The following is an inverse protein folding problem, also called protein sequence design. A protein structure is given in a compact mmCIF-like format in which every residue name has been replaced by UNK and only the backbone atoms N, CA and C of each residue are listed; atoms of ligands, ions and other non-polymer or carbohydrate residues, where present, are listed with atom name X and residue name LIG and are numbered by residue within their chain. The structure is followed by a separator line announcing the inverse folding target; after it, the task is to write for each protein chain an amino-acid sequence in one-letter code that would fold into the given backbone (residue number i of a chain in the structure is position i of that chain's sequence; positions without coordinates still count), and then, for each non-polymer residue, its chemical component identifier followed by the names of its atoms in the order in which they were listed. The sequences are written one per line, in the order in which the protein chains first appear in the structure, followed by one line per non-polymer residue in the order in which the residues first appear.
data_IF_786399185304
#
_entry.id   IF_786399185304
#
_cell.length_a   1.000
_cell.length_b   1.000
_cell.length_c   1.000
_cell.angle_alpha   90.00
_cell.angle_beta   90.00
_cell.angle_gamma   90.00
#
_symmetry.space_group_name_H-M   'P 1'
#
loop_
_entity.id
_entity.type
_entity.pdbx_description
1 polymer ?
#
# COMPACT_ATOMS: atom_id res chain seq x y z
N UNK A 1 -3.70 -15.32 -25.29
CA UNK A 1 -4.50 -14.48 -26.31
C UNK A 1 -3.95 -13.22 -25.26
N UNK A 2 -3.93 -11.92 -25.82
CA UNK A 2 -3.78 -10.83 -24.89
C UNK A 2 -5.20 -10.14 -25.04
N UNK A 3 -5.43 -9.20 -24.59
CA UNK A 3 -6.76 -8.07 -24.62
C UNK A 3 -6.54 -7.42 -25.44
N UNK A 4 -7.50 -7.47 -26.83
CA UNK A 4 -7.30 -6.63 -28.31
C UNK A 4 -8.45 -5.39 -28.15
N UNK A 5 -9.22 -5.45 -27.46
CA UNK A 5 -10.58 -4.51 -27.09
C UNK A 5 -11.35 -4.68 -25.74
N UNK A 6 -11.31 -3.22 -25.52
CA UNK A 6 -11.80 -3.01 -24.27
C UNK A 6 -12.70 -2.37 -24.04
N UNK A 7 -14.14 -1.76 -23.74
CA UNK A 7 -15.34 -1.02 -23.74
C UNK A 7 -15.50 -0.32 -22.17
N UNK A 8 -15.05 0.72 -21.85
CA UNK A 8 -15.28 1.58 -20.82
C UNK A 8 -15.98 2.71 -21.01
N UNK A 9 -17.07 2.13 -20.09
CA UNK A 9 -18.63 3.46 -20.08
C UNK A 9 -18.58 3.92 -18.47
N UNK A 10 -18.78 5.58 -19.36
CA UNK A 10 -18.60 6.89 -18.00
C UNK A 10 -19.96 7.54 -17.83
N UNK A 11 -20.17 7.43 -16.42
CA UNK A 11 -21.37 8.02 -16.22
C UNK A 11 -21.07 9.55 -15.84
N UNK A 12 -21.41 10.66 -16.88
CA UNK A 12 -20.78 11.69 -17.00
C UNK A 12 -21.79 12.44 -15.57
N UNK A 13 -23.04 11.86 -15.17
CA UNK A 13 -23.90 12.15 -14.25
C UNK A 13 -23.25 12.09 -12.56
N UNK A 14 -22.38 11.49 -12.49
CA UNK A 14 -21.48 11.38 -11.26
C UNK A 14 -20.04 11.93 -10.98
N UNK A 15 -19.71 12.55 -11.95
CA UNK A 15 -18.59 13.56 -12.11
C UNK A 15 -19.20 15.07 -11.31
N UNK A 16 -18.90 15.09 -10.14
CA UNK A 16 -18.85 16.20 -9.31
C UNK A 16 -18.20 17.64 -9.56
N UNK A 17 -19.35 18.73 -10.21
CA UNK A 17 -19.20 20.28 -10.13
C UNK A 17 -19.14 20.68 -9.48
N UNK A 18 -18.15 21.96 -9.20
CA UNK A 18 -18.18 23.16 -8.28
C UNK A 18 -18.38 24.05 -9.49
N UNK A 19 -19.05 24.68 -9.69
CA UNK A 19 -19.04 26.29 -9.89
C UNK A 19 -19.61 26.04 -11.35
N UNK A 20 -19.73 24.54 -11.78
CA UNK A 20 -19.81 24.22 -13.59
C UNK A 20 -18.47 24.17 -14.18
N UNK A 21 -17.67 23.41 -12.78
CA UNK A 21 -16.18 23.22 -13.30
C UNK A 21 -15.77 21.96 -12.51
N UNK A 22 -14.77 20.67 -13.25
CA UNK A 22 -14.50 19.81 -12.45
C UNK A 22 -13.58 20.37 -11.08
N UNK A 23 -13.44 20.01 -9.72
CA UNK A 23 -12.11 20.34 -9.15
C UNK A 23 -11.20 19.61 -9.45
N UNK A 24 -9.73 19.82 -8.99
CA UNK A 24 -8.89 19.37 -9.61
C UNK A 24 -8.88 17.74 -8.36
N UNK A 25 -9.32 17.98 -7.07
CA UNK A 25 -9.63 16.80 -6.16
C UNK A 25 -10.20 15.34 -7.23
N UNK A 26 -11.21 16.06 -7.81
CA UNK A 26 -12.43 15.61 -8.72
C UNK A 26 -11.55 14.72 -9.68
N UNK A 27 -10.95 15.66 -10.42
CA UNK A 27 -10.57 15.71 -11.57
C UNK A 27 -8.59 14.20 -11.13
N UNK A 28 -8.51 14.19 -10.27
CA UNK A 28 -7.34 13.43 -10.00
C UNK A 28 -8.03 11.60 -9.40
N UNK A 29 -9.33 12.42 -8.81
CA UNK A 29 -9.92 10.63 -8.75
C UNK A 29 -10.65 9.90 -9.64
N UNK A 30 -11.23 10.62 -10.98
CA UNK A 30 -11.38 10.41 -12.09
C UNK A 30 -10.05 9.61 -12.88
N UNK A 31 -9.07 10.67 -12.36
CA UNK A 31 -7.76 10.01 -13.83
C UNK A 31 -7.54 8.24 -12.83
N UNK A 32 -7.62 8.60 -11.13
CA UNK A 32 -7.00 7.37 -10.71
C UNK A 32 -8.14 6.42 -11.10
N UNK A 33 -9.27 6.27 -11.33
CA UNK A 33 -10.92 5.29 -11.28
C UNK A 33 -10.28 5.36 -12.90
N UNK A 34 -10.26 5.82 -13.42
CA UNK A 34 -9.56 5.43 -15.31
C UNK A 34 -8.56 4.53 -15.25
N UNK A 35 -7.24 4.64 -14.78
CA UNK A 35 -6.25 4.15 -14.71
C UNK A 35 -6.36 2.69 -14.28
N UNK A 36 -7.04 2.45 -12.96
CA UNK A 36 -7.51 1.02 -12.50
C UNK A 36 -8.30 0.17 -13.07
N UNK A 37 -9.38 1.20 -13.58
CA UNK A 37 -10.62 0.31 -15.02
C UNK A 37 -9.85 -0.04 -15.79
N UNK A 38 -8.52 0.51 -16.63
CA UNK A 38 -8.17 0.72 -17.97
C UNK A 38 -6.70 -0.34 -17.43
N UNK A 39 -6.28 -0.21 -16.33
CA UNK A 39 -5.18 -1.97 -15.71
C UNK A 39 -6.15 -3.07 -15.82
N UNK A 40 -6.87 -2.92 -15.54
CA UNK A 40 -7.95 -4.32 -15.39
C UNK A 40 -8.51 -4.97 -16.85
N UNK A 41 -8.16 -3.92 -17.68
CA UNK A 41 -8.98 -4.26 -18.98
C UNK A 41 -7.55 -4.93 -20.07
N UNK A 42 -6.25 -4.50 -19.08
CA UNK A 42 -4.54 -4.80 -19.96
C UNK A 42 -4.38 -5.76 -19.03
N UNK A 43 -4.53 -6.08 -18.42
CA UNK A 43 -4.19 -7.36 -17.65
C UNK A 43 -4.10 -7.41 -16.31
N UNK A 44 -4.56 -6.72 -15.50
CA UNK A 44 -4.66 -6.40 -13.75
C UNK A 44 -6.07 -7.00 -13.46
N UNK A 45 -6.49 -8.33 -13.91
CA UNK A 45 -7.81 -8.65 -13.26
C UNK A 45 -7.65 -10.44 -13.22
N UNK A 46 -8.15 -10.55 -11.93
CA UNK A 46 -7.95 -12.30 -11.82
C UNK A 46 -8.72 -13.33 -12.83
N UNK A 47 -9.58 -12.71 -13.60
CA UNK A 47 -10.22 -13.62 -14.94
C UNK A 47 -9.56 -13.34 -16.02
N UNK A 48 -8.10 -12.70 -16.07
CA UNK A 48 -7.43 -12.71 -17.47
C UNK A 48 -6.25 -13.51 -17.23
N UNK A 49 -5.63 -14.13 -15.72
CA UNK A 49 -4.73 -14.76 -15.32
C UNK A 49 -4.16 -15.78 -16.11
N UNK A 50 -5.63 -16.66 -16.21
CA UNK A 50 -5.39 -17.56 -17.28
C UNK A 50 -4.69 -17.83 -18.92
N UNK A 51 -4.46 -16.61 -18.95
CA UNK A 51 -4.17 -16.44 -20.47
C UNK A 51 -3.14 -15.93 -20.54
N UNK A 52 -2.50 -15.70 -19.43
CA UNK A 52 -1.09 -15.11 -19.01
C UNK A 52 -0.22 -16.54 -19.28
N UNK A 53 0.82 -15.91 -19.99
CA UNK A 53 2.50 -17.02 -20.27
C UNK A 53 3.05 -17.12 -19.27
N UNK A 54 3.83 -17.70 -18.89
CA UNK A 54 4.97 -17.99 -17.66
C UNK A 54 6.10 -17.15 -18.77
N UNK A 55 6.78 -16.62 -18.19
CA UNK A 55 7.50 -15.55 -18.91
C UNK A 55 9.07 -16.97 -19.43
N UNK A 56 9.42 -18.15 -18.60
CA UNK A 56 10.74 -18.34 -18.51
C UNK A 56 10.17 -19.75 -19.70
N UNK A 57 9.39 -20.30 -19.99
CA UNK A 57 8.60 -21.45 -20.57
C UNK A 57 7.79 -20.65 -21.84
N UNK A 58 7.17 -19.96 -21.99
CA UNK A 58 6.24 -19.38 -22.77
C UNK A 58 5.09 -20.22 -22.99
N UNK A 59 5.06 -20.63 -21.97
CA UNK A 59 3.68 -21.90 -21.45
C UNK A 59 2.48 -21.36 -21.05
N UNK A 60 1.06 -21.37 -21.56
CA UNK A 60 0.36 -20.89 -20.34
C UNK A 60 0.27 -21.50 -18.85
N UNK A 61 0.26 -20.74 -18.35
CA UNK A 61 -0.09 -20.97 -16.91
C UNK A 61 -1.22 -21.87 -16.70
N UNK A 62 -2.00 -21.83 -17.37
CA UNK A 62 -3.30 -22.91 -17.19
C UNK A 62 -3.80 -22.84 -15.67
N UNK A 63 -5.35 -23.75 -15.73
CA UNK A 63 -5.93 -23.41 -14.41
C UNK A 63 -6.06 -24.89 -13.74
N UNK A 64 -6.67 -24.73 -12.50
CA UNK A 64 -7.01 -26.38 -12.50
C UNK A 64 -8.50 -26.33 -11.19
N UNK A 65 -9.32 -27.08 -11.12
CA UNK A 65 -10.00 -27.06 -10.51
C UNK A 65 -10.01 -27.55 -8.98
N UNK A 66 -10.50 -26.02 -8.63
CA UNK A 66 -10.53 -25.88 -7.17
C UNK A 66 -11.97 -26.19 -6.23
N UNK A 67 -12.04 -26.36 -5.36
CA UNK A 67 -13.15 -26.12 -4.13
C UNK A 67 -13.39 -25.10 -3.30
N UNK A 68 -13.50 -24.08 -4.07
CA UNK A 68 -13.25 -22.42 -3.01
C UNK A 68 -14.52 -22.29 -2.02
N UNK A 69 -13.99 -21.68 -1.17
CA UNK A 69 -15.22 -21.43 -0.13
C UNK A 69 -14.80 -19.01 -0.09
N UNK A 70 -16.19 -18.95 -0.38
CA UNK A 70 -16.55 -17.51 -1.10
C UNK A 70 -17.70 -16.72 -0.03
N UNK A 71 -17.73 -16.01 0.05
CA UNK A 71 -18.34 -14.75 1.28
C UNK A 71 -19.72 -14.20 0.50
N UNK A 72 -20.73 -14.73 0.59
CA UNK A 72 -22.15 -14.69 0.50
C UNK A 72 -22.81 -13.72 1.41
N UNK A 73 -22.76 -12.72 1.39
CA UNK A 73 -23.23 -11.52 2.85
C UNK A 73 -23.30 -12.47 4.04
N UNK A 74 -21.99 -12.43 4.22
CA UNK A 74 -21.39 -13.02 5.59
C UNK A 74 -21.59 -14.61 5.46
N UNK A 75 -22.55 -15.14 4.66
CA UNK A 75 -22.40 -17.11 4.84
C UNK A 75 -21.09 -17.01 3.87
N UNK A 76 -20.25 -18.53 4.18
CA UNK A 76 -19.37 -19.10 3.41
C UNK A 76 -20.37 -20.27 2.31
N UNK A 77 -19.78 -20.12 1.02
CA UNK A 77 -20.06 -21.09 0.38
C UNK A 77 -19.11 -21.92 -0.57
N UNK A 78 -19.33 -23.38 -0.77
CA UNK A 78 -18.80 -24.02 -1.45
C UNK A 78 -18.53 -23.94 -2.85
N UNK A 79 -17.81 -23.60 -3.28
CA UNK A 79 -18.01 -24.00 -4.87
C UNK A 79 -17.37 -24.24 -5.86
N UNK A 80 -17.30 -25.11 -6.61
CA UNK A 80 -16.07 -25.79 -8.19
C UNK A 80 -15.92 -25.17 -8.84
N UNK A 81 -15.00 -24.87 -8.89
CA UNK A 81 -14.65 -23.80 -10.40
C UNK A 81 -13.11 -23.91 -10.65
N UNK A 82 -12.98 -23.42 -12.52
CA UNK A 82 -11.38 -23.37 -12.65
C UNK A 82 -11.04 -22.11 -11.98
N UNK A 83 -9.45 -22.69 -11.33
CA UNK A 83 -8.42 -21.60 -10.72
C UNK A 83 -7.38 -21.28 -11.39
N UNK A 84 -6.55 -20.02 -12.00
CA UNK A 84 -5.74 -19.84 -12.91
C UNK A 84 -4.48 -20.44 -11.74
N UNK A 85 -3.43 -21.28 -12.46
CA UNK A 85 -2.35 -21.34 -11.78
C UNK A 85 -1.32 -20.54 -11.54
N UNK A 86 -1.83 -19.17 -11.15
CA UNK A 86 -0.76 -18.37 -10.79
C UNK A 86 -1.82 -17.54 -9.33
N UNK A 87 -3.08 -18.02 -9.51
CA UNK A 87 -2.96 -17.89 -7.84
C UNK A 87 -3.33 -19.16 -7.24
N UNK A 88 -2.56 -19.23 -6.18
CA UNK A 88 -1.70 -20.30 -5.53
C UNK A 88 -2.70 -19.91 -3.79
N UNK A 89 -3.20 -20.92 -3.62
CA UNK A 89 -3.74 -21.10 -2.09
C UNK A 89 -3.24 -21.60 -1.15
N UNK A 90 -2.74 -20.78 0.34
CA UNK A 90 -1.71 -20.72 1.27
C UNK A 90 -2.52 -20.97 2.21
N UNK A 91 -1.66 -21.44 3.89
CA UNK A 91 -2.39 -21.14 4.72
C UNK A 91 -1.39 -20.47 6.04
N UNK A 92 -2.18 -19.65 7.02
CA UNK A 92 -1.20 -19.50 7.62
C UNK A 92 -1.37 -20.60 8.99
N UNK A 93 -0.24 -19.88 10.17
CA UNK A 93 -0.29 -20.81 11.11
C UNK A 93 -2.05 -20.55 11.72
N UNK A 94 -2.85 -21.90 12.12
CA UNK A 94 -3.89 -22.15 12.70
C UNK A 94 -5.09 -22.45 11.34
N UNK A 95 -4.48 -22.94 10.38
CA UNK A 95 -5.79 -23.80 9.60
C UNK A 95 -6.41 -22.27 8.38
N UNK A 96 -6.38 -21.32 8.86
CA UNK A 96 -6.76 -19.98 7.89
C UNK A 96 -6.11 -19.83 6.50
N UNK A 97 -6.99 -20.47 5.46
CA UNK A 97 -6.18 -20.42 4.21
C UNK A 97 -6.28 -18.41 3.68
N UNK A 98 -5.86 -18.27 2.62
CA UNK A 98 -5.99 -17.21 2.27
C UNK A 98 -4.79 -17.75 0.40
N UNK A 99 -5.19 -16.71 -0.09
CA UNK A 99 -4.73 -16.56 -1.79
C UNK A 99 -3.97 -15.33 -1.79
N UNK A 100 -3.30 -15.78 -2.74
CA UNK A 100 -1.91 -14.82 -3.53
C UNK A 100 -1.80 -14.83 -4.58
N UNK A 101 -1.32 -14.01 -5.65
CA UNK A 101 -0.89 -13.93 -7.10
C UNK A 101 0.41 -14.63 -6.99
N UNK A 102 1.29 -15.56 -7.57
CA UNK A 102 2.60 -16.32 -7.62
C UNK A 102 2.80 -15.89 -8.71
N UNK A 103 3.27 -14.84 -9.64
CA UNK A 103 4.13 -14.78 -10.89
C UNK A 103 5.63 -14.54 -10.35
N UNK A 104 6.78 -14.59 -10.89
CA UNK A 104 7.88 -14.29 -10.62
C UNK A 104 8.46 -13.06 -10.31
N UNK A 105 8.01 -11.93 -11.31
CA UNK A 105 8.03 -10.83 -10.64
C UNK A 105 7.45 -10.35 -9.77
N UNK A 106 6.16 -10.95 -9.67
CA UNK A 106 5.34 -10.67 -8.66
C UNK A 106 6.05 -10.66 -7.41
N UNK A 107 6.81 -12.19 -7.12
CA UNK A 107 6.98 -12.68 -6.15
C UNK A 107 8.34 -11.64 -5.14
N UNK A 108 8.94 -11.01 -6.47
CA UNK A 108 10.47 -10.53 -6.05
C UNK A 108 9.85 -9.27 -5.75
N UNK A 109 8.94 -8.51 -6.54
CA UNK A 109 8.48 -6.90 -6.37
C UNK A 109 7.82 -6.90 -4.20
N UNK A 110 6.89 -8.21 -4.29
CA UNK A 110 6.46 -7.67 -2.59
C UNK A 110 7.72 -8.22 -1.49
N UNK A 111 8.76 -9.12 -1.99
CA UNK A 111 9.75 -9.19 -1.09
C UNK A 111 10.25 -8.28 -0.46
N UNK A 112 10.84 -7.67 -2.20
CA UNK A 112 11.53 -6.24 -1.71
C UNK A 112 10.70 -4.86 -1.36
N UNK A 113 9.54 -4.59 -1.53
CA UNK A 113 8.47 -4.11 -0.70
C UNK A 113 8.61 -4.29 0.85
N UNK A 114 8.11 -5.32 1.03
CA UNK A 114 7.74 -5.52 2.32
C UNK A 114 9.48 -5.79 3.60
N UNK A 115 10.86 -5.70 2.67
CA UNK A 115 11.87 -6.35 2.87
C UNK A 115 11.37 -7.95 4.05
N UNK A 116 10.79 -8.76 3.09
CA UNK A 116 10.62 -10.18 3.73
C UNK A 116 10.88 -10.87 2.74
N UNK A 117 11.70 -12.06 2.15
CA UNK A 117 12.32 -12.48 1.37
C UNK A 117 11.64 -14.14 1.05
N UNK A 118 10.96 -14.43 2.37
CA UNK A 118 10.19 -15.83 2.31
C UNK A 118 8.66 -15.31 1.88
N UNK A 119 8.87 -14.04 1.64
CA UNK A 119 6.87 -14.19 0.68
C UNK A 119 6.79 -14.92 -0.56
N UNK A 120 5.63 -15.43 -1.31
CA UNK A 120 5.22 -16.29 -2.26
C UNK A 120 4.94 -16.13 -3.33
N UNK A 121 3.96 -14.78 -2.81
CA UNK A 121 2.85 -13.94 -3.84
C UNK A 121 2.44 -12.45 -2.95
N UNK A 122 1.39 -11.86 -4.04
CA UNK A 122 0.63 -10.91 -3.13
C UNK A 122 -0.77 -11.22 -2.92
N UNK A 123 -0.41 -10.85 -1.73
CA UNK A 123 -2.12 -11.85 -0.90
C UNK A 123 -3.13 -10.64 -1.48
N UNK A 124 -4.53 -11.89 -1.88
CA UNK A 124 -5.44 -11.57 -2.51
C UNK A 124 -6.91 -11.02 -1.25
N UNK A 125 -7.45 -10.51 -1.73
CA UNK A 125 -8.82 -10.35 -0.67
C UNK A 125 -9.52 -11.81 -0.52
N UNK A 126 -10.65 -12.06 0.44
CA UNK A 126 -11.41 -13.11 0.65
C UNK A 126 -12.57 -13.23 -0.28
N UNK A 127 -12.27 -14.46 -1.49
CA UNK A 127 -13.09 -14.48 -2.64
C UNK A 127 -14.79 -13.95 -2.33
N UNK A 128 -15.58 -13.56 -3.56
CA UNK A 128 -16.93 -13.27 -3.09
C UNK A 128 -17.59 -13.74 -3.91
N UNK A 129 -18.99 -13.98 -3.89
CA UNK A 129 -19.65 -14.75 -4.97
C UNK A 129 -19.46 -13.42 -6.11
N UNK A 130 -19.53 -14.02 -7.40
CA UNK A 130 -20.06 -13.33 -8.29
C UNK A 130 -20.97 -12.32 -8.59
N UNK A 131 -21.41 -11.12 -8.87
CA UNK A 131 -22.83 -10.72 -8.34
C UNK A 131 -23.52 -11.05 -9.40
N UNK A 132 -22.77 -11.60 -11.09
CA UNK A 132 -23.57 -11.42 -12.32
C UNK A 132 -23.63 -12.83 -12.02
N UNK A 133 -23.26 -13.64 -12.04
CA UNK A 133 -23.42 -15.34 -11.68
C UNK A 133 -23.25 -15.72 -10.23
N UNK A 134 -23.92 -15.86 -9.80
CA UNK A 134 -24.47 -16.97 -7.86
C UNK A 134 -23.23 -17.93 -8.34
N UNK A 135 -23.14 -18.76 -9.37
CA UNK A 135 -22.30 -19.74 -9.35
C UNK A 135 -21.08 -20.11 -9.23
N UNK A 136 -20.36 -18.65 -9.65
CA UNK A 136 -19.13 -18.34 -9.52
C UNK A 136 -18.43 -17.47 -8.27
N UNK A 137 -17.59 -18.21 -7.80
CA UNK A 137 -16.47 -17.15 -6.83
C UNK A 137 -15.73 -16.37 -7.71
N UNK A 138 -15.46 -14.92 -6.93
CA UNK A 138 -14.66 -13.75 -7.78
C UNK A 138 -13.59 -13.37 -7.23
N UNK A 139 -12.29 -12.75 -7.24
CA UNK A 139 -11.24 -12.77 -6.92
C UNK A 139 -11.29 -11.15 -7.39
N UNK A 140 -11.47 -10.09 -7.00
CA UNK A 140 -11.35 -8.71 -7.28
C UNK A 140 -9.99 -8.05 -7.19
N UNK A 141 -9.80 -7.60 -6.15
CA UNK A 141 -8.64 -6.87 -5.17
C UNK A 141 -7.57 -7.88 -4.31
N UNK A 142 -6.11 -6.50 -4.72
CA UNK A 142 -5.35 -7.33 -3.55
C UNK A 142 -6.41 -7.15 -2.28
N UNK A 143 -5.24 -7.88 -0.90
CA UNK A 143 -5.79 -7.42 0.12
C UNK A 143 -5.47 -5.98 0.88
N UNK A 144 -6.66 -5.65 1.36
CA UNK A 144 -6.04 -4.06 1.79
C UNK A 144 -5.61 -3.87 3.09
N UNK A 145 -5.34 -4.93 3.72
CA UNK A 145 -4.75 -5.28 5.39
C UNK A 145 -3.17 -5.11 4.62
N UNK A 146 -2.52 -5.34 3.66
CA UNK A 146 -1.04 -5.19 3.15
C UNK A 146 -0.75 -4.45 2.10
N UNK A 147 -1.82 -4.44 0.98
CA UNK A 147 -1.82 -3.27 -0.51
C UNK A 147 -2.14 -2.21 -1.01
N UNK A 148 -2.65 -1.66 1.18
CA UNK A 148 -3.13 -0.05 1.08
C UNK A 148 -3.49 0.55 0.14
N UNK A 149 -2.43 0.94 -0.51
CA UNK A 149 -2.11 2.08 -1.39
C UNK A 149 -1.67 1.30 -3.25
N UNK A 150 -2.15 0.13 -3.28
CA UNK A 150 -1.79 -0.71 -4.53
C UNK A 150 -2.85 -0.04 -5.49
N UNK A 151 -2.57 0.08 -6.68
CA UNK A 151 -3.69 0.00 -7.98
C UNK A 151 -4.73 -0.98 -8.03
N UNK A 152 -4.62 -2.36 -7.30
CA UNK A 152 -5.41 -3.29 -7.47
C UNK A 152 -6.53 -3.45 -6.43
N UNK A 153 -6.44 -2.34 -5.39
CA UNK A 153 -7.91 -2.32 -4.41
C UNK A 153 -8.58 -1.72 -4.30
N UNK A 154 -9.28 -1.81 -3.29
CA UNK A 154 -10.74 -1.28 -3.53
C UNK A 154 -10.74 -0.02 -3.51
N UNK A 155 -9.87 0.58 -2.94
CA UNK A 155 -9.79 2.07 -2.65
C UNK A 155 -8.52 2.84 -4.00
N UNK A 156 -8.14 2.22 -4.57
CA UNK A 156 -7.21 2.96 -5.85
C UNK A 156 -8.31 4.01 -6.61
N UNK A 157 -9.14 4.38 -6.42
CA UNK A 157 -9.84 5.44 -7.25
C UNK A 157 -9.91 6.71 -6.25
N UNK A 158 -9.06 6.42 -5.50
CA UNK A 158 -9.01 8.06 -4.63
C UNK A 158 -7.94 8.54 -5.64
N UNK A 159 -7.98 10.72 -5.21
CA UNK A 159 -7.41 11.22 -5.36
C UNK A 159 -5.49 11.07 -5.27
N UNK A 160 -5.16 10.38 -4.52
CA UNK A 160 -3.72 10.20 -4.07
C UNK A 160 -3.14 9.06 -5.17
N UNK A 161 -3.68 8.38 -5.52
CA UNK A 161 -3.58 6.87 -6.51
C UNK A 161 -3.87 7.96 -7.60
N UNK A 162 -3.83 8.87 -7.65
CA UNK A 162 -3.61 9.74 -9.08
C UNK A 162 -2.32 9.78 -9.96
N UNK A 163 -1.87 9.81 -10.99
CA UNK A 163 -0.51 9.84 -11.95
C UNK A 163 0.81 9.16 -11.46
N UNK A 164 0.24 7.63 -11.26
CA UNK A 164 1.21 6.71 -10.94
C UNK A 164 0.37 5.51 -11.20
N UNK A 165 1.21 4.53 -11.49
CA UNK A 165 0.66 3.11 -11.28
C UNK A 165 1.90 2.35 -10.17
N UNK A 166 1.87 1.00 -9.48
CA UNK A 166 2.76 0.63 -8.89
C UNK A 166 3.90 -0.59 -9.53
N UNK A 167 5.12 -0.57 -8.88
CA UNK A 167 6.24 -1.80 -9.34
C UNK A 167 5.54 -3.40 -9.14
N UNK A 168 4.28 -3.18 -8.37
CA UNK A 168 3.49 -4.43 -8.36
C UNK A 168 2.84 -4.77 -9.42
N UNK A 169 1.82 -3.73 -9.68
CA UNK A 169 0.99 -3.61 -11.15
C UNK A 169 1.46 -3.83 -12.68
N UNK A 170 2.35 -2.95 -12.31
CA UNK A 170 3.51 -3.40 -13.97
C UNK A 170 4.30 -4.66 -13.73
N UNK A 171 4.72 -5.40 -12.97
CA UNK A 171 5.02 -6.43 -13.12
C UNK A 171 4.63 -7.42 -13.15
N UNK A 172 3.23 -7.54 -12.70
CA UNK A 172 2.16 -8.82 -12.76
C UNK A 172 1.38 -8.27 -14.77
N UNK A 173 1.45 -6.93 -14.72
CA UNK A 173 1.76 -6.32 -16.44
C UNK A 173 2.90 -7.69 -17.40
N UNK A 174 3.92 -7.47 -16.99
CA UNK A 174 5.16 -7.73 -17.37
C UNK A 174 4.90 -9.45 -17.57
N UNK A 175 4.78 -9.86 -15.91
CA UNK A 175 4.68 -11.43 -16.16
C UNK A 175 3.17 -12.11 -16.91
N UNK A 176 2.51 -11.31 -17.90
CA UNK A 176 1.67 -11.74 -18.62
C UNK A 176 2.04 -12.57 -19.77
N UNK A 177 3.16 -11.69 -20.02
CA UNK A 177 3.95 -11.81 -21.61
C UNK A 177 3.44 -10.62 -22.72
N UNK A 178 2.67 -10.03 -22.27
CA UNK A 178 1.63 -8.96 -23.00
C UNK A 178 2.47 -7.75 -23.60
N UNK A 179 3.34 -7.75 -22.60
CA UNK A 179 3.78 -6.04 -22.43
C UNK A 179 5.06 -6.03 -21.94
N UNK A 180 5.94 -5.12 -22.01
CA UNK A 180 7.30 -4.86 -20.99
C UNK A 180 7.14 -3.80 -20.32
N UNK A 181 7.41 -3.53 -19.62
CA UNK A 181 7.24 -2.96 -18.15
C UNK A 181 8.45 -1.75 -18.25
N UNK A 182 8.37 -0.29 -17.75
CA UNK A 182 9.30 0.56 -17.79
C UNK A 182 8.98 0.99 -16.23
N UNK A 183 9.79 0.30 -15.05
CA UNK A 183 10.05 0.67 -13.98
C UNK A 183 9.93 1.71 -13.68
N UNK A 184 11.21 2.70 -14.34
CA UNK A 184 11.49 3.95 -13.73
C UNK A 184 10.24 4.89 -13.38
N UNK A 185 9.79 4.93 -14.66
CA UNK A 185 8.21 5.71 -14.28
C UNK A 185 6.79 5.23 -13.17
N UNK A 186 7.61 3.65 -11.99
CA UNK A 186 6.37 3.37 -11.39
C UNK A 186 6.19 4.39 -10.45
N UNK A 187 5.61 4.85 -9.73
CA UNK A 187 5.42 4.83 -8.26
C UNK A 187 5.36 4.01 -6.96
N UNK A 188 6.23 3.95 -6.48
CA UNK A 188 6.18 2.75 -5.28
C UNK A 188 5.48 3.12 -4.01
N UNK A 189 4.38 1.98 -3.80
CA UNK A 189 3.78 2.27 -2.74
C UNK A 189 5.22 2.63 -1.54
N UNK A 190 4.01 3.15 -0.24
CA UNK A 190 4.15 3.31 0.58
C UNK A 190 4.22 2.49 2.10
N UNK A 191 3.04 1.84 1.84
CA UNK A 191 2.33 1.33 3.28
C UNK A 191 3.30 -0.07 2.69
N UNK A 192 3.41 -0.38 4.44
CA UNK A 192 4.17 -1.93 4.51
C UNK A 192 5.45 -1.56 4.16
N UNK A 193 5.89 -0.21 3.79
CA UNK A 193 7.54 -0.81 2.76
C UNK A 193 8.21 -1.06 3.91
N UNK A 194 9.67 -1.76 3.78
CA UNK A 194 10.10 -2.13 4.56
C UNK A 194 9.88 -2.36 6.29
N UNK A 195 8.83 -3.22 6.20
CA UNK A 195 8.42 -3.24 7.74
C UNK A 195 8.93 -4.84 8.31
N UNK A 196 9.68 -5.11 7.29
CA UNK A 196 9.62 -6.78 7.99
C UNK A 196 9.15 -7.85 7.65
N UNK A 197 8.96 -9.20 7.48
CA UNK A 197 8.79 -10.20 7.60
C UNK A 197 7.06 -10.35 8.84
N UNK A 198 7.38 -9.36 9.94
CA UNK A 198 6.44 -9.54 10.86
C UNK A 198 5.14 -8.34 10.82
N UNK A 199 5.19 -7.67 9.45
CA UNK A 199 4.29 -6.79 8.90
C UNK A 199 3.51 -8.03 8.38
N UNK A 200 3.54 -8.52 7.50
CA UNK A 200 2.84 -9.49 6.65
C UNK A 200 2.56 -11.09 7.76
N UNK A 201 3.18 -11.25 7.94
CA UNK A 201 3.03 -12.70 9.33
C UNK A 201 2.58 -12.35 10.34
N UNK A 202 2.24 -11.20 10.95
CA UNK A 202 1.66 -11.30 12.39
C UNK A 202 0.33 -10.38 11.97
N UNK A 203 0.03 -9.64 12.82
CA UNK A 203 -1.69 -9.12 13.66
C UNK A 203 -1.24 -8.22 13.43
N UNK A 204 -1.71 -7.15 12.80
CA UNK A 204 -1.26 -5.15 13.12
C UNK A 204 -0.95 -4.73 14.42
N UNK A 205 -1.60 -5.64 15.32
CA UNK A 205 -1.70 -5.02 17.05
C UNK A 205 -1.78 -6.03 17.63
N UNK A 206 -0.92 -6.51 18.86
CA UNK A 206 -1.20 -7.04 19.54
C UNK A 206 -0.89 -6.87 21.43
N UNK A 207 -1.99 -7.52 21.67
CA UNK A 207 -2.69 -7.00 23.32
C UNK A 207 -2.47 -5.62 23.01
N UNK A 208 -3.06 -4.80 22.48
CA UNK A 208 -3.41 -3.18 22.30
C UNK A 208 -2.49 -2.61 21.81
N UNK A 209 -1.32 -3.09 21.60
CA UNK A 209 -0.15 -2.63 21.28
C UNK A 209 0.53 -2.71 19.76
N UNK A 210 0.60 -1.35 19.17
CA UNK A 210 1.58 -1.81 18.15
C UNK A 210 2.76 -1.83 17.74
N UNK A 211 3.28 -3.17 17.21
CA UNK A 211 4.05 -4.16 17.25
C UNK A 211 5.45 -3.07 16.73
N UNK A 212 6.85 -2.54 16.69
CA UNK A 212 7.45 -1.94 15.77
C UNK A 212 7.69 -1.99 14.02
N UNK A 213 7.45 -3.03 13.59
CA UNK A 213 6.83 -3.46 12.12
C UNK A 213 5.58 -2.49 11.78
N UNK A 214 4.39 -2.22 13.06
CA UNK A 214 3.18 -1.67 12.42
C UNK A 214 3.29 -0.40 12.87
N UNK A 215 4.33 0.43 13.72
CA UNK A 215 4.06 2.04 13.87
C UNK A 215 3.91 3.10 13.24
N UNK A 216 4.43 3.15 11.86
CA UNK A 216 4.15 4.21 10.51
C UNK A 216 3.16 3.59 10.09
N UNK A 217 2.06 2.81 10.06
CA UNK A 217 0.88 2.20 9.70
C UNK A 217 -0.78 2.37 10.63
N UNK A 218 -0.31 1.71 11.70
CA UNK A 218 -1.03 1.31 12.58
C UNK A 218 -1.44 2.03 14.14
N UNK A 219 -2.23 1.94 14.46
CA UNK A 219 -2.60 2.85 15.76
C UNK A 219 -3.48 2.22 16.60
N UNK A 220 -3.15 2.38 18.21
CA UNK A 220 -3.84 1.59 18.76
C UNK A 220 -4.37 2.58 20.15
N UNK A 221 -4.32 3.91 20.02
CA UNK A 221 -5.25 5.05 20.84
C UNK A 221 -6.64 5.57 20.11
N UNK A 222 -7.31 5.26 21.17
CA UNK A 222 -8.24 6.34 20.82
C UNK A 222 -8.34 7.81 21.06
N UNK A 223 -8.87 8.27 20.07
CA UNK A 223 -8.70 9.88 19.58
C UNK A 223 -10.03 10.20 19.62
N UNK A 224 -10.37 11.93 20.77
CA UNK A 224 -10.99 12.72 21.23
C UNK A 224 -11.82 12.99 19.25
N UNK A 225 -13.08 13.43 19.12
CA UNK A 225 -12.82 13.66 17.94
C UNK A 225 -12.82 15.00 17.42
N UNK A 226 -12.06 14.86 16.58
CA UNK A 226 -10.94 16.04 15.21
C UNK A 226 -9.45 16.23 16.00
N UNK A 227 -9.42 14.72 16.94
CA UNK A 227 -7.88 15.29 17.07
C UNK A 227 -7.56 14.32 16.28
N UNK A 228 -5.96 14.43 15.75
CA UNK A 228 -4.56 14.46 14.81
C UNK A 228 -3.53 14.11 15.59
N UNK A 229 -3.36 12.80 16.49
CA UNK A 229 -2.24 12.52 17.10
C UNK A 229 -1.00 11.81 16.23
N UNK A 230 -1.36 11.88 15.15
CA UNK A 230 0.11 11.73 14.27
C UNK A 230 -0.01 11.63 13.03
N UNK A 231 0.78 11.06 11.93
CA UNK A 231 0.76 11.16 10.73
C UNK A 231 0.41 9.77 10.19
N UNK A 232 -0.76 9.80 8.90
CA UNK A 232 -0.70 9.23 7.96
C UNK A 232 0.25 8.33 7.42
N UNK A 233 -0.18 7.16 6.38
CA UNK A 233 0.96 6.04 6.28
C UNK A 233 1.37 6.91 4.99
N UNK A 234 1.21 7.78 4.02
CA UNK A 234 1.83 8.64 3.04
C UNK A 234 2.55 9.74 3.90
N UNK A 235 2.51 10.00 4.91
CA UNK A 235 3.37 11.81 5.76
C UNK A 235 2.52 12.50 5.16
N UNK A 236 1.57 12.41 4.42
CA UNK A 236 1.35 13.79 3.97
C UNK A 236 0.36 14.68 4.35
N UNK A 237 -0.39 13.93 5.10
CA UNK A 237 -1.62 14.33 6.35
C UNK A 237 -0.86 14.19 7.88
N UNK A 238 -1.14 15.18 8.47
CA UNK A 238 -1.40 14.84 9.94
C UNK A 238 -3.11 14.10 9.88
N UNK A 239 -3.59 13.17 11.07
CA UNK A 239 -4.30 12.44 11.00
C UNK A 239 -4.54 11.82 12.59
N UNK A 240 -6.04 11.36 12.75
CA UNK A 240 -6.24 10.89 13.99
C UNK A 240 -6.29 9.50 13.55
N UNK A 241 -6.45 8.19 14.77
CA UNK A 241 -7.12 7.02 14.38
C UNK A 241 -8.37 6.82 14.22
N UNK A 242 -8.26 5.80 13.34
CA UNK A 242 -9.57 5.35 13.37
C UNK A 242 -9.90 4.49 14.02
N UNK A 243 -9.51 3.97 15.23
CA UNK A 243 -9.88 2.72 16.35
C UNK A 243 -11.26 3.58 16.64
N UNK A 244 -12.22 2.61 16.66
CA UNK A 244 -13.78 2.97 17.22
C UNK A 244 -13.98 1.67 18.47
N UNK A 245 -14.55 2.45 19.49
CA UNK A 245 -15.33 1.43 20.44
C UNK A 245 -16.83 0.41 19.80
N UNK A 246 -17.29 -0.51 20.16
CA UNK A 246 -18.77 -1.65 19.88
C UNK A 246 -18.39 -1.93 18.19
N UNK A 247 -17.30 -2.13 17.71
CA UNK A 247 -17.08 -2.40 16.61
C UNK A 247 -17.38 -4.22 16.47
N UNK A 248 -16.84 -4.80 17.95
CA UNK A 248 -16.93 -6.08 18.14
C UNK A 248 -16.47 -7.28 16.61
N UNK A 249 -15.37 -6.70 16.55
CA UNK A 249 -14.20 -7.91 15.43
C UNK A 249 -14.22 -9.20 15.70
N UNK A 250 -14.82 -9.73 14.35
CA UNK A 250 -14.62 -11.90 14.48
C UNK A 250 -13.16 -11.65 15.21
N UNK A 251 -12.93 -13.00 16.34
CA UNK A 251 -12.08 -13.71 17.09
C UNK A 251 -10.65 -13.64 16.29
N UNK A 252 -10.73 -13.75 15.28
CA UNK A 252 -9.01 -13.60 14.59
C UNK A 252 -8.61 -12.18 14.39
N UNK A 253 -9.46 -11.21 14.67
CA UNK A 253 -9.53 -9.72 14.42
C UNK A 253 -9.55 -8.81 15.98
N UNK A 254 -9.90 -9.98 16.69
CA UNK A 254 -9.39 -9.43 18.04
C UNK A 254 -7.94 -8.73 18.52
N UNK A 255 -8.08 -7.86 18.66
CA UNK A 255 -6.36 -6.72 18.63
C UNK A 255 -6.01 -6.81 20.18
N UNK A 256 -7.58 -6.29 21.00
CA UNK A 256 -7.02 -5.67 21.86
C UNK A 256 -7.94 -6.70 23.44
N UNK A 257 -6.70 -7.35 24.17
CA UNK A 257 -6.99 -8.17 25.22
C UNK A 257 -7.80 -7.91 26.33
N UNK A 258 -8.38 -6.56 26.83
CA UNK A 258 -9.21 -6.11 28.16
C UNK A 258 -10.18 -5.34 27.54
N UNK A 259 -10.60 -5.22 26.14
CA UNK A 259 -11.58 -5.13 25.62
C UNK A 259 -11.66 -5.73 24.40
N UNK A 260 -12.37 -6.92 23.99
CA UNK A 260 -12.17 -7.10 22.75
C UNK A 260 -13.27 -6.28 21.33
N UNK A 261 -13.94 -5.05 21.90
CA UNK A 261 -15.06 -4.50 21.26
C UNK A 261 -14.02 -3.41 20.39
N UNK A 262 -12.94 -3.35 20.79
CA UNK A 262 -12.15 -2.50 19.92
C UNK A 262 -11.54 -2.54 18.37
N UNK A 263 -11.91 -1.84 17.75
CA UNK A 263 -11.25 -1.92 15.94
C UNK A 263 -11.31 -1.03 15.11
N UNK A 264 -11.23 -1.04 13.87
CA UNK A 264 -11.36 -0.09 13.05
C UNK A 264 -12.81 -0.51 12.58
N UNK A 265 -13.68 0.58 12.34
CA UNK A 265 -14.79 -0.17 11.53
C UNK A 265 -14.73 -0.60 10.00
N UNK A 266 -13.47 -0.64 9.56
CA UNK A 266 -13.20 -1.17 7.96
C UNK A 266 -12.47 -2.83 8.28
N UNK A 267 -13.70 -3.78 7.81
CA UNK A 267 -13.45 -4.84 7.68
C UNK A 267 -12.50 -5.51 6.84
N UNK A 268 -12.52 -4.47 5.45
CA UNK A 268 -11.66 -4.82 4.14
C UNK A 268 -10.23 -4.88 4.53
N UNK A 269 -9.47 -4.01 5.85
CA UNK A 269 -8.45 -3.83 6.14
C UNK A 269 -8.19 -4.87 7.87
N UNK A 270 -9.12 -5.46 7.82
CA UNK A 270 -8.85 -6.53 8.61
C UNK A 270 -8.83 -6.09 10.02
N UNK A 271 -9.97 -5.29 10.11
CA UNK A 271 -10.29 -4.53 11.60
C UNK A 271 -8.81 -3.88 12.09
N UNK A 272 -7.81 -3.70 11.23
CA UNK A 272 -6.78 -3.12 12.04
C UNK A 272 -6.60 -1.11 11.92
N UNK A 273 -6.73 -0.87 12.93
CA UNK A 273 -6.83 0.65 13.13
C UNK A 273 -5.49 1.69 12.32
N UNK A 274 -5.84 2.18 11.77
CA UNK A 274 -4.74 3.75 11.04
C UNK A 274 -5.19 4.49 11.17
N UNK A 275 -4.06 5.55 10.97
CA UNK A 275 -4.38 6.73 11.03
C UNK A 275 -4.74 7.45 9.69
N UNK A 276 -6.30 7.29 9.54
CA UNK A 276 -7.26 7.67 8.47
C UNK A 276 -8.01 9.18 8.97
N UNK A 277 -8.21 9.41 10.24
CA UNK A 277 -9.26 10.13 10.57
C UNK A 277 -9.02 11.46 10.40
N UNK A 278 -10.22 12.83 10.22
CA UNK A 278 -9.47 14.15 10.24
C UNK A 278 -8.51 14.49 9.65
N UNK A 279 -8.35 14.08 8.44
CA UNK A 279 -6.79 14.62 7.69
C UNK A 279 -6.92 15.92 7.72
N UNK A 280 -5.61 16.52 7.70
CA UNK A 280 -5.08 17.90 7.21
C UNK A 280 -4.04 17.58 6.88
N UNK A 281 -4.36 17.88 5.51
CA UNK A 281 -2.90 17.96 4.35
C UNK A 281 -1.67 18.81 4.93
N UNK A 282 -0.45 18.43 4.89
CA UNK A 282 0.32 19.11 4.84
C UNK A 282 0.99 20.22 3.59
N UNK A 283 0.48 19.49 2.57
CA UNK A 283 0.48 20.01 0.97
C UNK A 283 -0.07 21.20 0.85
N UNK A 284 -1.74 21.25 1.26
CA UNK A 284 -2.53 22.14 1.43
C UNK A 284 -2.09 23.68 1.78
N UNK A 285 -2.51 24.85 1.39
CA UNK A 285 -2.30 26.30 1.99
C UNK A 285 -3.35 26.37 2.79
N UNK A 286 -4.34 25.71 3.57
CA UNK A 286 -4.33 25.51 4.87
C UNK A 286 -3.59 25.25 6.71
N UNK A 287 -3.38 26.53 6.70
CA UNK A 287 -2.61 26.33 8.23
C UNK A 287 -3.60 25.12 9.05
N UNK A 288 -2.69 24.64 9.88
CA UNK A 288 -3.81 23.73 11.17
C UNK A 288 -4.26 24.65 12.21
N UNK A 289 -5.28 24.85 12.95
CA UNK A 289 -5.69 25.03 14.37
C UNK A 289 -4.86 24.83 14.90
N UNK A 290 -4.56 23.59 15.40
CA UNK A 290 -2.96 23.07 16.64
C UNK A 290 -1.48 23.03 15.50
N UNK A 291 -0.94 24.48 15.72
CA UNK A 291 0.10 23.83 14.59
C UNK A 291 1.54 24.69 16.27
N UNK A 292 2.65 23.41 15.74
CA UNK A 292 3.83 23.65 16.66
C UNK A 292 4.55 24.67 15.83
N UNK A 293 5.60 25.36 16.73
CA UNK A 293 6.27 26.25 16.08
C UNK A 293 7.03 25.82 14.52
N UNK A 294 7.34 26.51 13.54
CA UNK A 294 8.23 25.81 13.07
C UNK A 294 7.51 25.44 12.04
N UNK A 295 5.75 25.22 11.23
CA UNK A 295 5.36 24.43 10.63
C UNK A 295 5.36 25.00 9.20
N UNK A 296 5.77 23.83 7.59
CA UNK A 296 5.83 24.93 7.06
C UNK A 296 4.81 24.06 6.60
N UNK A 297 4.30 24.33 5.04
CA UNK A 297 2.92 23.96 4.63
C UNK A 297 3.83 24.08 3.14
N UNK A 298 3.42 22.75 2.16
CA UNK A 298 3.62 23.23 0.43
C UNK A 298 3.87 21.67 0.01
N UNK A 299 4.12 21.50 -1.01
CA UNK A 299 4.08 20.57 -2.17
C UNK A 299 5.32 19.19 -1.40
N UNK A 300 6.75 19.99 -1.06
CA UNK A 300 7.53 19.10 -0.85
C UNK A 300 7.25 19.04 0.92
N UNK A 301 6.22 19.52 1.93
CA UNK A 301 6.31 19.00 3.35
C UNK A 301 5.62 17.97 3.08
N UNK A 302 6.03 17.43 4.48
CA UNK A 302 5.74 15.83 5.04
C UNK A 302 5.38 15.84 6.58
N UNK A 303 4.60 15.25 7.03
CA UNK A 303 4.15 15.36 8.20
C UNK A 303 5.32 14.44 8.84
N UNK A 304 5.17 14.65 10.58
CA UNK A 304 6.34 14.04 11.11
C UNK A 304 5.64 13.93 12.33
N UNK A 305 5.87 12.56 13.48
CA UNK A 305 5.83 12.82 14.57
C UNK A 305 6.86 13.50 15.96
N UNK A 306 6.08 13.83 16.92
CA UNK A 306 6.77 14.48 18.11
C UNK A 306 6.54 13.90 19.28
N UNK A 307 7.29 14.16 19.82
CA UNK A 307 7.65 13.77 21.37
C UNK A 307 5.84 14.77 22.07
N UNK A 308 5.95 15.83 21.38
CA UNK A 308 4.19 17.19 22.48
C UNK A 308 3.52 16.16 21.54
N UNK A 309 3.30 15.13 21.53
CA UNK A 309 1.85 14.33 21.16
C UNK A 309 1.00 14.82 20.37
N UNK A 310 1.82 16.09 19.15
CA UNK A 310 1.05 16.18 18.26
C UNK A 310 1.66 16.41 16.83
N UNK A 311 1.36 16.10 15.96
CA UNK A 311 2.07 15.60 14.45
C UNK A 311 2.50 17.63 14.29
N UNK A 312 3.86 17.22 13.04
CA UNK A 312 3.94 18.51 13.07
C UNK A 312 4.17 18.19 11.11
N UNK A 313 3.68 19.48 10.98
CA UNK A 313 4.37 19.57 9.07
C UNK A 313 5.58 20.26 8.83
N UNK A 314 6.79 20.03 7.94
CA UNK A 314 7.75 20.06 7.75
C UNK A 314 8.09 20.33 6.26
N UNK A 315 8.85 21.24 5.81
CA UNK A 315 9.32 20.98 4.37
C UNK A 315 10.06 19.93 4.33
N UNK A 316 10.32 18.93 3.06
CA UNK A 316 11.16 17.67 3.19
C UNK A 316 11.84 17.72 1.87
N UNK A 317 13.04 17.48 1.88
CA UNK A 317 13.93 16.93 0.75
C UNK A 317 14.35 15.45 0.85
N UNK A 318 14.34 14.84 -0.04
CA UNK A 318 14.40 13.60 -0.33
C UNK A 318 15.63 13.55 -1.62
N UNK A 319 17.12 13.57 -0.94
CA UNK A 319 18.21 13.74 -1.60
C UNK A 319 18.71 12.36 -2.25
N UNK A 320 18.96 12.15 -3.58
CA UNK A 320 18.81 10.80 -4.15
C UNK A 320 20.07 10.12 -4.49
N UNK A 321 21.09 11.47 -4.50
CA UNK A 321 22.54 11.27 -4.60
C UNK A 321 23.09 11.05 -3.35
N UNK A 322 22.84 11.65 -2.41
CA UNK A 322 23.18 11.40 -0.82
C UNK A 322 22.23 10.25 0.14
N UNK A 323 21.04 9.62 -0.73
CA UNK A 323 20.14 8.72 0.03
C UNK A 323 19.38 9.23 1.16
N UNK A 324 19.84 10.79 1.52
CA UNK A 324 19.31 10.93 2.89
C UNK A 324 17.64 11.88 2.80
N UNK A 325 17.01 11.84 4.07
CA UNK A 325 15.94 12.49 4.38
C UNK A 325 16.42 13.75 5.22
N UNK A 326 16.01 14.57 4.57
CA UNK A 326 16.57 16.28 5.50
C UNK A 326 14.97 16.58 5.84
N UNK A 327 15.15 17.82 6.98
CA UNK A 327 13.55 18.54 6.90
C UNK A 327 14.32 19.75 7.52
N UNK A 328 13.54 21.08 7.24
CA UNK A 328 13.97 22.54 7.40
C UNK A 328 12.49 22.76 8.98
N UNK A 329 13.33 23.36 10.07
CA UNK A 329 12.17 24.05 11.19
C UNK A 329 12.65 25.33 11.47
N UNK A 330 12.06 26.40 11.07
CA UNK A 330 12.98 27.91 11.46
C UNK A 330 14.03 28.18 10.70
N UNK A 331 14.21 27.08 9.46
CA UNK A 331 16.01 27.82 7.95
C UNK A 331 16.63 27.10 8.79
N UNK A 332 16.35 26.37 9.99
CA UNK A 332 17.94 25.18 10.10
C UNK A 332 17.77 23.63 9.67
N UNK A 333 18.39 23.62 9.13
CA UNK A 333 18.37 21.72 8.27
C UNK A 333 18.92 20.46 9.18
N UNK A 334 18.04 19.46 9.31
CA UNK A 334 17.98 18.83 9.84
C UNK A 334 18.00 17.60 9.10
N UNK A 335 18.87 16.32 9.45
CA UNK A 335 19.04 15.09 8.96
C UNK A 335 18.10 13.25 9.59
N UNK A 336 17.55 12.96 9.20
CA UNK A 336 17.23 11.52 9.35
C UNK A 336 18.40 10.63 9.05
N UNK A 337 18.97 9.98 10.11
CA UNK A 337 20.05 8.75 9.53
C UNK A 337 19.62 7.38 9.74
N UNK A 338 18.18 7.28 10.93
CA UNK A 338 18.01 6.30 11.18
C UNK A 338 16.09 5.89 11.63
N UNK A 339 15.31 5.29 11.38
CA UNK A 339 14.36 5.21 11.84
C UNK A 339 14.01 4.58 13.18
N UNK A 340 13.42 6.02 13.74
CA UNK A 340 12.76 6.09 15.31
C UNK A 340 14.18 6.60 15.63
N UNK A 341 15.22 7.84 15.21
CA UNK A 341 15.93 9.25 15.72
C UNK A 341 15.15 10.10 16.46
N UNK A 342 15.52 10.12 17.27
CA UNK A 342 14.86 11.34 18.10
C UNK A 342 15.74 12.66 18.20
N UNK A 343 15.47 13.71 17.06
CA UNK A 343 16.14 15.20 16.47
C UNK A 343 15.24 16.24 17.79
N UNK A 344 16.17 16.72 18.39
CA UNK A 344 15.56 18.04 19.16
C UNK A 344 15.54 19.35 18.24
N UNK A 345 14.79 19.78 17.76
CA UNK A 345 14.70 20.88 16.77
C UNK A 345 14.80 22.22 17.31
N UNK A 346 15.30 22.29 18.43
CA UNK A 346 15.33 23.37 19.54
C UNK A 346 14.24 24.58 19.47
N UNK A 347 12.73 23.89 18.74
CA UNK A 347 11.82 24.46 18.99
C UNK A 347 10.16 24.39 20.16
N UNK A 348 11.17 23.70 21.11
CA UNK A 348 10.21 23.28 22.53
C UNK A 348 9.70 21.56 22.01
N UNK A 349 10.34 21.08 21.22
CA UNK A 349 9.76 19.52 21.03
C UNK A 349 10.59 18.98 20.01
N UNK A 350 10.97 17.94 19.90
CA UNK A 350 11.65 16.72 19.31
C UNK A 350 10.92 16.04 18.25
N UNK A 351 11.79 16.18 16.99
CA UNK A 351 10.98 14.90 15.97
C UNK A 351 11.68 13.09 16.30
N UNK A 352 10.05 12.99 15.64
CA UNK A 352 10.86 11.51 15.58
C UNK A 352 10.91 11.23 13.98
N UNK A 353 12.04 10.46 13.39
CA UNK A 353 12.67 10.35 12.44
C UNK A 353 11.55 8.98 11.71
N UNK A 354 10.89 9.08 10.40
CA UNK A 354 10.05 8.22 10.20
C UNK A 354 11.05 7.47 9.50
N UNK A 355 10.64 5.97 8.95
CA UNK A 355 11.27 5.06 7.93
C UNK A 355 11.45 5.90 6.73
N UNK A 356 12.68 6.22 6.07
CA UNK A 356 13.01 6.61 5.24
C UNK A 356 12.27 5.93 3.86
N UNK A 357 12.19 4.57 3.94
CA UNK A 357 11.30 4.45 2.44
C UNK A 357 10.31 4.67 2.28
N UNK A 358 9.27 5.22 3.68
CA UNK A 358 7.97 5.05 3.71
C UNK A 358 7.87 6.67 2.92
N UNK A 359 8.70 7.47 3.70
CA UNK A 359 8.79 8.84 3.20
C UNK A 359 9.17 9.45 1.90
N UNK A 360 10.11 8.67 1.55
CA UNK A 360 11.15 8.96 0.48
C UNK A 360 11.19 7.48 -0.67
N UNK A 361 10.11 6.94 -1.17
CA UNK A 361 10.08 5.98 -1.11
C UNK A 361 11.28 5.49 -3.24
N UNK A 362 11.65 6.56 -3.02
CA UNK A 362 12.38 6.61 -4.50
C UNK A 362 13.35 6.48 -3.97
N UNK A 363 14.12 6.34 -2.99
CA UNK A 363 15.68 6.53 -2.22
C UNK A 363 16.07 5.14 -1.94
N UNK A 364 15.50 4.12 -1.56
CA UNK A 364 15.62 3.20 -1.16
C UNK A 364 15.48 1.52 -2.21
N UNK A 365 16.14 1.50 -2.81
CA UNK A 365 15.47 0.35 -3.97
C UNK A 365 14.73 0.70 -5.02
N UNK A 366 14.64 1.69 -5.67
CA UNK A 366 13.60 2.24 -6.28
C UNK A 366 12.69 1.42 -7.07
N UNK A 367 11.51 1.29 -7.42
CA UNK A 367 10.71 0.27 -7.82
C UNK A 367 10.55 -0.98 -7.55
N UNK A 368 11.07 -1.17 -6.29
CA UNK A 368 11.37 -2.57 -5.65
C UNK A 368 12.35 -3.72 -6.54
N UNK A 369 13.63 -2.79 -7.06
CA UNK A 369 14.11 -3.24 -8.06
C UNK A 369 13.73 -3.97 -9.15
N UNK A 370 13.08 -3.66 -9.74
CA UNK A 370 12.22 -3.67 -10.86
C UNK A 370 11.82 -5.20 -10.65
N UNK A 371 11.26 -6.16 -9.53
CA UNK A 371 11.40 -7.06 -9.69
C UNK A 371 12.58 -8.02 -10.00
N UNK A 372 13.36 -7.43 -10.71
CA UNK A 372 14.94 -8.63 -11.33
C UNK A 372 16.07 -8.07 -10.58
N UNK A 373 15.97 -8.35 -8.89
CA UNK A 373 17.03 -8.29 -8.02
C UNK A 373 16.32 -8.09 -6.77
N UNK A 374 17.26 -8.27 -6.02
CA UNK A 374 16.97 -8.03 -4.14
C UNK A 374 17.29 -6.81 -3.75
N UNK A 375 16.39 -6.44 -2.82
CA UNK A 375 16.54 -5.33 -2.25
C UNK A 375 17.36 -5.50 -1.38
N UNK A 376 18.79 -5.20 -0.84
CA UNK A 376 19.59 -5.18 0.49
C UNK A 376 19.10 -4.57 1.40
N UNK A 377 18.04 -4.77 2.43
CA UNK A 377 17.86 -4.11 3.69
C UNK A 377 19.09 -4.14 4.64
N UNK A 378 19.90 -5.17 3.95
CA UNK A 378 21.29 -5.14 5.47
C UNK A 378 22.34 -4.11 4.91
N UNK A 379 22.46 -3.15 3.82
CA UNK A 379 23.22 -2.30 4.29
C UNK A 379 23.09 -0.70 5.01
N UNK A 380 23.89 -0.41 4.90
CA UNK A 380 23.33 1.21 6.05
C UNK A 380 22.52 1.95 4.97
N UNK A 381 22.58 2.12 3.49
CA UNK A 381 21.74 2.55 2.58
C UNK A 381 21.23 1.34 2.02
N UNK A 382 19.89 1.31 2.05
CA UNK A 382 19.63 -0.08 1.31
C UNK A 382 19.36 0.20 -0.63
N UNK A 383 19.81 -0.59 -1.01
CA UNK A 383 20.10 -0.71 -2.14
C UNK A 383 19.98 -2.06 -3.18
N UNK A 384 19.45 -1.60 -4.32
CA UNK A 384 19.35 -3.35 -5.62
C UNK A 384 20.57 -3.91 -6.10
N UNK A 385 20.64 -5.45 -5.41
CA UNK A 385 21.55 -5.97 -6.21
C UNK A 385 20.81 -6.59 -7.00
N UNK A 386 21.13 -6.40 -8.41
CA UNK A 386 20.80 -6.81 -9.58
C UNK A 386 20.63 -8.84 -10.16
N UNK A 387 20.36 -8.97 -10.88
CA UNK A 387 20.04 -10.72 -11.38
C UNK A 387 21.36 -10.47 -12.36
N UNK A 388 20.80 -9.16 -13.45
CA UNK A 388 21.92 -8.97 -13.80
C UNK A 388 22.97 -8.29 -13.59
N UNK A 389 24.39 -9.13 -13.88
CA UNK A 389 25.44 -8.05 -12.77
C UNK A 389 26.00 -7.42 -13.79
N UNK A 390 25.69 -7.16 -15.04
CA UNK A 390 26.04 -5.34 -15.78
C UNK A 390 25.06 -4.40 -15.60
N UNK A 391 23.71 -4.77 -14.76
CA UNK A 391 22.83 -3.63 -14.88
C UNK A 391 23.21 -2.80 -13.30
N UNK A 392 23.88 -1.62 -13.82
CA UNK A 392 24.61 -0.84 -12.77
C UNK A 392 23.86 -0.10 -12.00
N UNK A 393 22.34 -0.24 -12.71
CA UNK A 393 21.36 1.03 -12.42
C UNK A 393 20.99 0.96 -11.17
N UNK A 394 20.43 1.79 -10.25
CA UNK A 394 19.70 1.95 -9.44
C UNK A 394 18.13 0.91 -8.38
N UNK A 395 17.66 0.59 -9.80
CA UNK A 395 16.55 0.35 -9.71
C UNK A 395 16.16 -1.33 -10.75
N UNK A 396 17.68 -1.65 -11.30
CA UNK A 396 17.93 -2.67 -12.52
C UNK A 396 16.14 -2.25 -13.05
N UNK A 397 16.56 -1.36 -13.89
CA UNK A 397 16.42 -1.04 -15.08
C UNK A 397 16.65 -1.85 -16.81
N UNK A 398 17.84 -2.16 -16.46
CA UNK A 398 18.24 -3.21 -17.59
C UNK A 398 18.33 -3.95 -17.71
N UNK A 399 18.04 -4.88 -17.09
CA UNK A 399 17.66 -6.13 -16.70
C UNK A 399 17.07 -7.02 -17.56
#
# INVERSE_FOLDING_TARGET
MRPLIGMLRVCLGDILLVNGKVSEMETARNVATFSQLIGRFLGLSPKLFRFFRNPGTNQLWGEREVNLECLDDEKRVRLKMPLSNIIQERSERENELFYEISTPSVMQIVRNHFDCQTLTGARLEKPSIDPHDGRKCNFNNLDLRYHFDEDMTTISQNADAAHGVSPLSIALLEDSSWYRAIFEASRTPSFGRAAGCGFVGSKCISSGNVPDYSLDYFCSTVDPPGTRSGCDYLHQNKAGCDLEMDINPPETYMYFTDDPSFGSAYSDVDYCPMKTKYLQSCTGRSKSVTALAGETYGESSKCYETDAGIPVCLDTVCNAESKTLSFSVRGSLFHCSYHGQVINVESGYSIKCPRIAAVCPGLVCPSNCSGKGICDYCKEIPECICDNPFDETDGCWES
#
